data_IF_472478349652
#
_entry.id   IF_472478349652
#
_cell.length_a   1.000
_cell.length_b   1.000
_cell.length_c   1.000
_cell.angle_alpha   90.00
_cell.angle_beta   90.00
_cell.angle_gamma   90.00
#
_symmetry.space_group_name_H-M   'P 1'
#
loop_
_entity.id
_entity.type
_entity.pdbx_description
1 polymer ?
#
# COMPACT_ATOMS: atom_id res chain seq x y z
N UNK A 1 -11.23 18.87 12.32
CA UNK A 1 -9.78 19.03 11.84
C UNK A 1 -8.86 17.65 12.07
N UNK A 2 -8.72 17.27 13.40
CA UNK A 2 -8.58 16.26 13.44
C UNK A 2 -8.53 15.03 12.68
N UNK A 3 -9.44 14.89 12.12
CA UNK A 3 -9.89 13.36 11.09
C UNK A 3 -8.90 13.52 10.08
N UNK A 4 -9.07 14.61 9.45
CA UNK A 4 -8.38 14.92 7.74
C UNK A 4 -6.74 14.86 7.98
N UNK A 5 -6.33 15.30 9.28
CA UNK A 5 -5.11 15.56 9.58
C UNK A 5 -4.27 13.64 9.86
N UNK A 6 -5.01 13.36 10.52
CA UNK A 6 -4.62 12.04 10.94
C UNK A 6 -4.76 10.66 10.10
N UNK A 7 -5.88 10.69 9.35
CA UNK A 7 -5.79 9.90 8.23
C UNK A 7 -5.14 10.59 7.01
N UNK A 8 -5.10 11.43 6.64
CA UNK A 8 -4.21 12.22 5.23
C UNK A 8 -2.87 11.58 5.49
N UNK A 9 -2.47 11.91 6.69
CA UNK A 9 -0.61 11.86 6.91
C UNK A 9 -0.81 10.19 7.33
N UNK A 10 -1.58 8.91 8.13
CA UNK A 10 -1.40 7.49 7.89
C UNK A 10 -1.78 7.09 6.42
N UNK A 11 -2.30 7.80 5.77
CA UNK A 11 -2.86 7.19 4.25
C UNK A 11 -1.68 7.52 3.18
N UNK A 12 -0.48 8.34 3.71
CA UNK A 12 0.34 9.21 2.55
C UNK A 12 1.32 8.07 3.20
N UNK A 13 1.62 7.74 4.67
CA UNK A 13 2.68 6.83 5.50
C UNK A 13 2.19 5.32 4.82
N UNK A 14 1.27 4.68 5.28
CA UNK A 14 1.21 3.21 4.51
C UNK A 14 0.95 3.02 3.19
N UNK A 15 0.66 4.53 2.15
CA UNK A 15 0.98 3.94 0.58
C UNK A 15 2.18 4.36 0.17
N UNK A 16 3.38 4.84 1.05
CA UNK A 16 4.56 5.02 0.42
C UNK A 16 5.42 4.27 0.84
N UNK A 17 4.77 3.96 2.03
CA UNK A 17 5.57 2.50 2.91
C UNK A 17 5.71 1.01 1.73
N UNK A 18 4.12 0.90 1.69
CA UNK A 18 3.81 -0.36 0.73
C UNK A 18 4.21 -0.63 -0.68
N UNK A 19 4.95 0.63 -1.63
CA UNK A 19 5.25 0.92 -2.51
C UNK A 19 6.68 0.66 -2.15
N UNK A 20 7.15 1.10 -1.22
CA UNK A 20 9.45 1.12 -0.62
C UNK A 20 9.21 -0.26 -0.78
N UNK A 21 8.87 -0.74 0.31
CA UNK A 21 8.29 -2.28 1.13
C UNK A 21 8.53 -3.28 -0.66
N UNK A 22 7.80 -3.07 -1.18
CA UNK A 22 7.59 -3.54 -2.46
C UNK A 22 8.70 -3.37 -3.25
N UNK A 23 8.66 -2.36 -3.66
CA UNK A 23 10.38 -2.43 -4.31
C UNK A 23 11.32 -2.72 -3.95
N UNK A 24 11.84 -2.75 -2.69
CA UNK A 24 12.74 -3.05 -2.23
C UNK A 24 12.78 -4.62 -2.07
N UNK A 25 12.01 -4.85 -1.92
CA UNK A 25 12.25 -6.83 -2.34
C UNK A 25 11.84 -7.24 -3.55
N UNK A 26 11.27 -6.26 -4.70
CA UNK A 26 11.43 -6.37 -5.88
C UNK A 26 12.76 -6.21 -6.71
N UNK A 27 13.87 -5.64 -6.29
CA UNK A 27 15.22 -5.45 -6.40
C UNK A 27 15.97 -6.57 -5.73
N UNK A 28 15.26 -7.43 -4.59
CA UNK A 28 16.81 -8.13 -4.05
C UNK A 28 17.35 -7.19 -2.58
N UNK A 29 17.23 -6.11 -2.61
CA UNK A 29 17.99 -5.37 -1.51
C UNK A 29 17.19 -5.71 -0.11
N UNK A 30 15.86 -5.80 0.02
CA UNK A 30 15.00 -6.82 1.36
C UNK A 30 14.93 -8.70 1.00
N UNK A 31 15.81 -9.12 1.44
CA UNK A 31 15.61 -10.49 1.47
C UNK A 31 14.09 -10.70 2.00
N UNK A 32 13.96 -12.39 1.63
CA UNK A 32 12.80 -12.76 2.61
C UNK A 32 12.71 -12.89 4.03
N UNK A 33 11.83 -12.21 4.68
CA UNK A 33 11.81 -12.27 6.60
C UNK A 33 10.42 -12.60 6.87
N UNK A 34 10.04 -12.22 8.13
CA UNK A 34 9.13 -12.53 8.88
C UNK A 34 8.26 -11.17 9.31
N UNK A 35 8.93 -10.28 8.77
CA UNK A 35 8.37 -8.78 9.48
C UNK A 35 7.80 -7.77 8.26
N UNK A 36 8.40 -8.09 6.92
CA UNK A 36 7.92 -6.81 6.05
C UNK A 36 7.98 -7.35 4.87
N UNK A 37 6.48 -6.96 3.99
CA UNK A 37 6.47 -7.49 2.48
C UNK A 37 5.55 -8.51 2.22
N UNK A 38 5.15 -8.78 0.84
CA UNK A 38 3.96 -9.26 0.76
C UNK A 38 4.06 -11.07 0.47
N UNK A 39 3.24 -11.65 1.70
CA UNK A 39 4.14 -12.55 2.85
C UNK A 39 2.75 -13.82 2.56
N UNK A 40 3.30 -14.23 1.59
CA UNK A 40 2.31 -15.93 0.65
C UNK A 40 3.44 -16.95 1.05
N UNK A 41 2.12 -18.29 1.45
CA UNK A 41 3.75 -19.55 1.40
C UNK A 41 3.99 -19.86 0.00
N UNK A 42 3.72 -19.13 -0.96
CA UNK A 42 4.21 -18.85 -2.19
C UNK A 42 6.03 -18.01 -2.29
N UNK A 43 5.30 -16.85 -1.67
CA UNK A 43 6.60 -15.74 -2.10
C UNK A 43 7.33 -16.11 -1.29
N UNK A 44 7.51 -16.59 0.20
CA UNK A 44 8.18 -16.87 1.05
C UNK A 44 9.02 -18.38 0.56
N UNK A 45 8.64 -18.98 -0.57
CA UNK A 45 9.04 -20.57 -0.92
C UNK A 45 10.46 -20.40 -0.87
N UNK A 46 11.11 -19.50 -1.76
CA UNK A 46 12.16 -19.19 -1.92
C UNK A 46 12.91 -18.15 -2.05
N UNK A 47 14.08 -17.35 -2.22
CA UNK A 47 14.85 -15.97 -2.22
C UNK A 47 14.08 -15.43 -3.79
N UNK A 48 13.88 -16.76 -4.91
CA UNK A 48 13.45 -16.34 -6.29
C UNK A 48 12.25 -16.38 -6.65
N UNK A 49 11.47 -16.42 -5.59
CA UNK A 49 10.14 -16.73 -5.42
C UNK A 49 9.58 -15.26 -4.94
N UNK A 50 10.42 -14.72 -3.89
CA UNK A 50 10.31 -13.83 -2.99
C UNK A 50 10.58 -12.62 -4.21
N UNK A 51 11.40 -12.74 -4.83
CA UNK A 51 11.92 -11.70 -5.62
C UNK A 51 10.76 -11.34 -6.85
N UNK A 52 10.69 -12.32 -7.40
CA UNK A 52 9.62 -12.46 -8.52
C UNK A 52 8.28 -12.12 -8.37
N UNK A 53 7.30 -12.90 -7.62
CA UNK A 53 6.56 -12.04 -6.81
C UNK A 53 6.38 -10.73 -6.42
N UNK A 54 7.31 -9.85 -5.37
CA UNK A 54 7.13 -8.63 -5.55
C UNK A 54 7.59 -7.47 -6.18
N UNK A 55 7.96 -8.49 -8.08
CA UNK A 55 8.47 -7.77 -9.07
C UNK A 55 7.38 -7.80 -10.22
N UNK A 56 6.67 -8.57 -9.60
CA UNK A 56 5.24 -8.93 -9.83
C UNK A 56 3.84 -7.92 -9.71
N UNK A 57 4.01 -7.77 -8.45
CA UNK A 57 3.15 -6.86 -7.50
C UNK A 57 3.87 -5.09 -7.30
N UNK A 58 4.88 -4.92 -8.26
CA UNK A 58 5.50 -3.67 -7.76
C UNK A 58 4.62 -2.26 -9.04
N UNK A 59 4.07 -2.73 -9.99
CA UNK A 59 3.14 -1.94 -10.35
C UNK A 59 2.04 -1.51 -9.55
N UNK A 60 1.31 -2.84 -9.30
CA UNK A 60 0.12 -2.41 -7.89
C UNK A 60 0.45 -1.48 -7.17
N UNK A 61 1.31 -1.61 -6.51
CA UNK A 61 2.22 -0.63 -5.19
C UNK A 61 2.36 0.05 -5.18
N UNK A 62 2.79 0.57 -6.85
CA UNK A 62 3.61 1.92 -6.98
C UNK A 62 2.06 2.64 -7.77
N UNK A 63 1.10 2.08 -8.08
CA UNK A 63 -0.31 3.16 -8.62
C UNK A 63 -0.56 3.31 -6.96
N UNK A 64 -0.96 2.62 -5.85
CA UNK A 64 -1.43 2.71 -5.09
C UNK A 64 -0.81 4.01 -4.18
N UNK A 65 0.57 3.69 -4.44
CA UNK A 65 1.50 4.64 -3.67
C UNK A 65 0.93 6.06 -3.88
N UNK A 66 1.03 6.38 -5.14
CA UNK A 66 0.74 7.43 -5.77
C UNK A 66 -1.17 7.96 -5.55
N UNK A 67 -1.90 7.09 -5.34
CA UNK A 67 -3.05 7.66 -5.68
C UNK A 67 -3.36 7.54 -4.08
N UNK A 68 -3.10 6.68 -3.02
CA UNK A 68 -2.66 6.68 -1.78
C UNK A 68 -2.33 8.40 -1.28
N UNK A 69 -1.10 8.76 -1.88
CA UNK A 69 -0.56 10.16 -1.47
C UNK A 69 -1.24 10.90 -1.86
N UNK A 70 -1.92 11.13 -3.13
CA UNK A 70 -3.22 12.02 -3.63
C UNK A 70 -4.29 12.35 -2.50
N UNK A 71 -5.04 11.40 -2.37
CA UNK A 71 -6.41 11.10 -1.19
C UNK A 71 -5.54 11.65 0.20
N UNK A 72 -4.91 11.25 0.36
CA UNK A 72 -3.93 11.42 1.86
C UNK A 72 -3.67 12.92 1.62
N UNK A 73 -2.80 13.45 0.80
CA UNK A 73 -3.28 15.36 0.70
C UNK A 73 -3.48 15.96 0.49
N UNK A 74 -5.33 15.24 0.22
CA UNK A 74 -6.65 15.92 -0.08
C UNK A 74 -7.46 15.67 1.51
N UNK A 75 -6.77 14.97 1.96
CA UNK A 75 -7.45 14.62 3.46
C UNK A 75 -6.67 15.91 4.46
N UNK A 76 -5.43 15.89 4.77
CA UNK A 76 -4.31 16.39 4.67
C UNK A 76 -4.88 18.26 4.80
N UNK A 77 -5.56 18.61 3.70
CA UNK A 77 -5.56 19.72 2.82
C UNK A 77 -7.06 20.07 3.57
N UNK A 78 -7.92 19.34 3.30
CA UNK A 78 -9.13 19.45 4.76
C UNK A 78 -9.30 19.69 5.88
N UNK A 79 -8.13 18.68 6.46
CA UNK A 79 -7.59 18.76 7.71
C UNK A 79 -7.46 20.51 8.31
N UNK A 80 -6.77 20.83 7.63
CA UNK A 80 -5.89 21.96 7.55
C UNK A 80 -6.64 23.57 7.37
N UNK A 81 -7.44 23.29 6.52
CA UNK A 81 -8.34 24.59 5.99
C UNK A 81 -10.15 23.79 6.97
N UNK A 82 -9.74 23.29 8.02
CA UNK A 82 -11.07 22.96 8.28
C UNK A 82 -11.55 23.99 9.51
N UNK A 83 -12.27 24.92 10.10
CA UNK A 83 -12.77 25.45 11.20
C UNK A 83 -13.91 24.49 11.86
N UNK A 84 -14.02 23.76 11.63
CA UNK A 84 -14.52 22.44 12.49
C UNK A 84 -14.03 21.53 12.92
N UNK A 85 -14.15 21.05 13.87
CA UNK A 85 -13.98 19.47 14.67
C UNK A 85 -14.67 18.45 13.84
N UNK A 86 -16.23 18.52 13.88
CA UNK A 86 -16.68 17.64 12.97
C UNK A 86 -16.42 16.99 11.62
N UNK A 87 -16.15 16.55 11.33
CA UNK A 87 -15.67 15.78 9.98
C UNK A 87 -16.92 16.06 8.64
N UNK A 88 -16.84 17.04 7.70
CA UNK A 88 -17.19 16.69 6.84
C UNK A 88 -17.97 15.76 6.19
N UNK A 89 -18.89 15.65 5.47
CA UNK A 89 -19.13 14.25 4.81
C UNK A 89 -18.16 13.93 3.71
N UNK A 90 -17.86 14.67 2.57
CA UNK A 90 -16.84 14.81 1.90
C UNK A 90 -15.39 14.23 2.79
N UNK A 91 -14.51 14.13 3.60
CA UNK A 91 -14.02 14.01 4.27
C UNK A 91 -14.09 12.41 4.73
N UNK A 92 -15.40 11.79 5.44
CA UNK A 92 -15.84 10.78 5.69
C UNK A 92 -15.63 9.67 4.43
N UNK A 93 -16.33 10.27 3.35
CA UNK A 93 -16.10 9.67 2.32
C UNK A 93 -14.56 9.38 1.51
N UNK A 94 -13.90 10.53 1.65
CA UNK A 94 -12.13 10.52 1.13
C UNK A 94 -11.87 9.28 2.01
N UNK A 95 -11.64 9.68 3.62
CA UNK A 95 -11.22 8.48 4.29
C UNK A 95 -11.90 7.20 3.96
N UNK A 96 -13.09 6.59 3.75
CA UNK A 96 -13.47 5.64 3.19
C UNK A 96 -12.95 4.68 1.94
N UNK A 97 -13.03 6.00 0.75
CA UNK A 97 -12.62 5.35 -0.27
C UNK A 97 -11.18 5.04 -0.11
N UNK A 98 -10.42 6.08 0.44
CA UNK A 98 -8.59 6.07 0.19
C UNK A 98 -8.45 4.67 1.46
N UNK A 99 -8.85 4.09 2.01
CA UNK A 99 -8.69 3.15 3.14
C UNK A 99 -8.92 1.68 2.35
N UNK A 100 -9.77 2.12 1.58
CA UNK A 100 -10.93 1.04 0.76
C UNK A 100 -9.35 0.50 -0.43
N UNK A 101 -9.31 1.52 -1.28
CA UNK A 101 -7.73 1.42 -1.88
C UNK A 101 -6.96 0.52 -1.84
N UNK A 102 -6.25 1.32 -0.57
CA UNK A 102 -5.95 0.40 -0.13
C UNK A 102 -5.68 -1.32 0.74
N UNK A 103 -6.90 -1.43 0.73
CA UNK A 103 -6.90 -2.99 1.52
C UNK A 103 -7.32 -3.48 -0.31
N UNK A 104 -8.23 -2.88 -1.14
CA UNK A 104 -8.15 -3.77 -2.52
C UNK A 104 -7.25 -3.96 -2.69
N UNK A 105 -5.92 -2.87 -3.31
CA UNK A 105 -5.18 -3.38 -4.11
C UNK A 105 -4.08 -3.79 -3.35
N UNK A 106 -3.62 -4.14 -1.63
CA UNK A 106 -3.13 -5.31 -1.58
C UNK A 106 -3.26 -6.65 -1.04
N UNK A 107 -5.20 -6.71 -1.03
CA UNK A 107 -5.34 -7.81 -1.69
C UNK A 107 -4.80 -8.27 -3.40
N UNK A 108 -5.13 -7.51 -4.23
CA UNK A 108 -4.78 -7.87 -5.57
C UNK A 108 -3.10 -8.58 -5.49
N UNK A 109 -2.09 -7.18 -5.05
CA UNK A 109 -0.46 -7.55 -4.76
C UNK A 109 -0.45 -9.11 -4.42
N UNK A 110 -1.52 -9.48 -3.45
CA UNK A 110 -0.99 -10.64 -2.76
C UNK A 110 -1.24 -11.36 -3.73
N UNK A 111 -2.38 -11.52 -4.37
CA UNK A 111 -2.64 -12.25 -5.42
C UNK A 111 -1.95 -12.10 -6.64
N UNK A 112 -1.37 -11.66 -7.45
CA UNK A 112 -0.31 -11.41 -8.47
C UNK A 112 1.01 -12.33 -7.54
N UNK A 113 1.51 -11.79 -6.96
CA UNK A 113 2.79 -12.02 -5.76
C UNK A 113 2.83 -13.24 -6.18
N UNK A 114 1.38 -13.85 -5.57
CA UNK A 114 1.41 -15.24 -5.20
C UNK A 114 1.51 -16.30 -6.56
N UNK A 115 1.16 -15.90 -7.62
CA UNK A 115 1.24 -16.67 -8.89
C UNK A 115 2.53 -16.32 -9.84
N UNK A 116 3.34 -15.07 -9.54
CA UNK A 116 4.00 -15.18 -10.13
C UNK A 116 5.13 -15.98 -9.49
N UNK A 117 5.09 -16.11 -7.52
CA UNK A 117 6.18 -17.10 -6.86
C UNK A 117 6.00 -18.30 -6.86
N UNK A 118 4.73 -18.79 -7.90
CA UNK A 118 4.24 -20.15 -7.72
C UNK A 118 5.28 -20.40 -9.23
N UNK A 119 5.08 -19.57 -10.38
CA UNK A 119 5.67 -20.01 -11.77
C UNK A 119 7.04 -19.41 -11.73
N UNK A 120 7.45 -19.27 -10.98
CA UNK A 120 9.30 -19.08 -10.43
C UNK A 120 9.84 -20.64 -9.86
N UNK A 121 9.04 -21.16 -8.88
CA UNK A 121 9.09 -22.96 -8.64
C UNK A 121 9.19 -23.93 -9.39
N UNK A 122 7.96 -23.25 -10.75
CA UNK A 122 8.10 -24.55 -11.53
C UNK A 122 9.22 -24.87 -12.51
#
# INVERSE_FOLDING_TARGET
MVMGLVSGVSLIGVSVLLWWVTASAARGDLGRNGAVGIRTAATTASDAAWVAGHRAALPTAKITGIVGAIIGGNLVGAGLWSPSEEPSGAVLVLFAVGYSVIIVAALVAARIASQAAREAER
#
